data_IF_957503872947
#
_entry.id   IF_957503872947
#
_cell.length_a   1.000
_cell.length_b   1.000
_cell.length_c   1.000
_cell.angle_alpha   90.00
_cell.angle_beta   90.00
_cell.angle_gamma   90.00
#
_symmetry.space_group_name_H-M   'P 1'
#
loop_
_entity.id
_entity.type
_entity.pdbx_description
1 polymer ?
#
# COMPACT_ATOMS: atom_id res chain seq x y z
N UNK A 1 -15.07 12.36 -8.48
CA UNK A 1 -16.20 12.49 -7.66
C UNK A 1 -16.32 13.81 -7.22
N UNK A 2 -16.03 15.14 -7.46
CA UNK A 2 -16.10 16.55 -7.47
C UNK A 2 -15.80 16.72 -6.29
N UNK A 3 -15.47 16.48 -5.32
CA UNK A 3 -14.65 16.79 -3.86
C UNK A 3 -13.68 17.71 -3.83
N UNK A 4 -13.24 18.81 -3.03
CA UNK A 4 -12.21 19.61 -2.71
C UNK A 4 -11.13 18.82 -2.18
N UNK A 5 -10.01 19.46 -2.64
CA UNK A 5 -8.77 18.71 -1.90
C UNK A 5 -8.43 18.68 -0.01
N UNK A 6 -9.12 20.34 -0.11
CA UNK A 6 -9.24 20.38 1.83
C UNK A 6 -10.69 19.43 2.49
N UNK A 7 -11.10 18.50 1.86
CA UNK A 7 -12.09 17.72 2.02
C UNK A 7 -11.38 16.81 2.60
N UNK A 8 -10.41 16.10 1.29
CA UNK A 8 -9.82 14.85 1.80
C UNK A 8 -8.19 15.07 2.65
N UNK A 9 -7.55 16.08 2.59
CA UNK A 9 -6.78 16.04 3.46
C UNK A 9 -6.62 15.58 4.76
N UNK A 10 -7.41 15.65 5.70
CA UNK A 10 -7.56 14.62 7.06
C UNK A 10 -7.29 13.59 6.72
N UNK A 11 -7.93 12.98 5.67
CA UNK A 11 -8.01 11.22 5.22
C UNK A 11 -6.77 10.79 4.62
N UNK A 12 -6.16 12.27 3.81
CA UNK A 12 -4.44 11.63 3.17
C UNK A 12 -3.50 11.47 4.52
N UNK A 13 -3.57 12.84 5.39
CA UNK A 13 -2.83 12.63 6.45
C UNK A 13 -2.94 11.06 7.51
N UNK A 14 -4.16 10.98 7.29
CA UNK A 14 -4.37 9.65 8.55
C UNK A 14 -3.74 8.94 7.88
N UNK A 15 -3.97 8.39 6.51
CA UNK A 15 -3.29 7.54 5.87
C UNK A 15 -1.95 7.63 5.88
N UNK A 16 -1.20 8.54 5.60
CA UNK A 16 0.27 8.87 5.51
C UNK A 16 0.90 8.48 6.85
N UNK A 17 -0.13 8.33 8.05
CA UNK A 17 0.21 8.31 9.53
C UNK A 17 0.35 6.92 9.43
N UNK A 18 -0.55 6.20 9.10
CA UNK A 18 -0.33 4.72 9.00
C UNK A 18 0.78 3.97 8.45
N UNK A 19 0.84 4.74 7.42
CA UNK A 19 1.88 4.68 6.41
C UNK A 19 3.18 4.64 7.32
N UNK A 20 3.54 5.55 7.46
CA UNK A 20 4.36 5.89 8.11
C UNK A 20 5.09 5.03 9.41
N UNK A 21 4.29 4.95 10.57
CA UNK A 21 4.34 3.80 11.70
C UNK A 21 4.80 2.44 11.03
N UNK A 22 3.82 1.86 9.88
CA UNK A 22 4.07 1.01 10.03
C UNK A 22 5.76 0.51 9.17
N UNK A 23 5.73 1.32 8.27
CA UNK A 23 7.90 1.76 7.78
C UNK A 23 8.59 1.56 8.80
N UNK A 24 8.18 2.64 10.07
CA UNK A 24 9.15 2.62 11.53
C UNK A 24 9.06 1.54 11.88
N UNK A 25 8.33 0.71 12.10
CA UNK A 25 8.03 -0.48 12.88
C UNK A 25 8.75 -2.13 11.63
N UNK A 26 8.13 -2.09 10.78
CA UNK A 26 8.97 -2.97 9.62
C UNK A 26 10.28 -3.19 9.54
N UNK A 27 11.36 -1.20 9.88
CA UNK A 27 12.24 -1.50 10.12
C UNK A 27 13.15 -2.06 11.26
N UNK A 28 12.38 -1.69 12.44
CA UNK A 28 13.11 -2.50 13.52
C UNK A 28 14.11 -3.53 13.54
N UNK A 29 14.93 -3.86 14.67
CA UNK A 29 15.67 -5.02 14.40
C UNK A 29 14.78 -6.34 14.76
N UNK A 30 13.69 -6.50 14.91
CA UNK A 30 12.94 -7.56 15.55
C UNK A 30 11.93 -7.84 13.98
N UNK A 31 12.15 -6.94 12.89
CA UNK A 31 11.27 -7.12 12.01
C UNK A 31 12.45 -6.98 10.69
N UNK A 32 12.69 -6.68 9.72
CA UNK A 32 13.39 -6.38 8.83
C UNK A 32 15.03 -6.08 9.26
N UNK A 33 14.92 -5.42 10.24
CA UNK A 33 16.10 -4.91 10.37
C UNK A 33 17.37 -3.67 9.69
N UNK A 34 16.45 -2.69 8.93
CA UNK A 34 16.79 -2.45 7.85
C UNK A 34 17.82 -0.67 8.34
N UNK A 35 18.50 -0.46 8.45
CA UNK A 35 19.53 0.79 8.60
C UNK A 35 19.46 2.01 7.78
N UNK A 36 18.90 1.37 7.03
CA UNK A 36 18.52 3.04 5.70
C UNK A 36 17.07 2.81 4.98
N UNK A 37 16.10 3.51 5.10
CA UNK A 37 15.38 3.73 4.26
C UNK A 37 14.93 5.13 3.45
N UNK A 38 14.81 4.93 1.93
CA UNK A 38 14.78 5.92 1.08
C UNK A 38 16.05 6.79 1.27
N UNK A 39 17.59 5.84 1.72
CA UNK A 39 19.04 6.82 1.51
C UNK A 39 19.14 7.39 2.74
N UNK A 40 18.81 7.18 3.53
CA UNK A 40 18.60 7.85 4.82
C UNK A 40 18.21 6.80 6.11
N UNK A 41 19.18 7.41 7.19
CA UNK A 41 19.27 6.28 7.85
C UNK A 41 17.73 6.13 9.31
N UNK A 42 17.24 4.79 9.64
CA UNK A 42 16.03 4.29 9.80
C UNK A 42 15.44 5.12 11.18
N UNK A 43 14.35 5.00 11.95
CA UNK A 43 14.46 5.81 13.08
C UNK A 43 14.90 4.76 14.25
N UNK A 44 15.30 3.60 14.15
CA UNK A 44 15.46 3.26 15.45
C UNK A 44 17.22 3.05 15.23
N UNK A 45 18.17 3.29 14.21
CA UNK A 45 19.49 3.65 14.21
C UNK A 45 19.61 4.87 14.79
N UNK A 46 18.88 6.40 14.84
CA UNK A 46 18.74 7.90 15.07
C UNK A 46 18.25 7.95 16.66
N UNK A 47 17.15 7.15 16.86
CA UNK A 47 16.79 7.54 18.17
C UNK A 47 16.47 5.81 19.29
N UNK A 48 16.85 4.48 18.47
CA UNK A 48 17.25 3.87 19.37
C UNK A 48 15.52 2.74 19.21
N UNK A 49 15.90 1.83 19.84
CA UNK A 49 14.67 0.60 19.31
C UNK A 49 13.18 1.33 20.01
N UNK A 50 13.56 1.62 21.52
CA UNK A 50 12.04 1.82 22.34
C UNK A 50 11.52 3.13 21.96
N UNK A 51 12.22 4.25 21.08
CA UNK A 51 11.83 5.22 20.49
C UNK A 51 11.14 5.29 19.01
N UNK A 52 11.72 4.14 18.46
CA UNK A 52 11.09 3.90 17.43
C UNK A 52 9.38 3.26 17.27
N UNK A 53 9.62 2.38 18.42
CA UNK A 53 8.07 1.86 18.86
C UNK A 53 7.04 2.84 18.92
N UNK A 54 7.57 3.93 20.13
CA UNK A 54 6.54 4.73 20.77
C UNK A 54 5.92 5.61 19.81
N UNK A 55 7.21 5.49 18.48
CA UNK A 55 6.82 6.68 17.62
C UNK A 55 5.84 6.28 16.70
N UNK A 56 6.06 5.09 16.32
CA UNK A 56 5.06 4.20 15.56
C UNK A 56 3.67 4.35 16.22
N UNK A 57 3.92 3.92 17.01
CA UNK A 57 2.29 3.57 18.10
C UNK A 57 1.67 5.14 18.17
N UNK A 58 2.46 6.31 18.57
CA UNK A 58 1.86 7.17 18.40
C UNK A 58 1.35 7.92 16.98
N UNK A 59 1.92 7.76 15.97
CA UNK A 59 1.44 7.98 14.45
C UNK A 59 0.07 7.12 14.30
N UNK A 60 0.32 5.80 14.68
CA UNK A 60 -0.84 4.77 14.92
C UNK A 60 -1.87 5.46 15.27
N UNK A 61 -2.07 6.22 16.55
CA UNK A 61 -3.18 7.12 17.47
C UNK A 61 -3.69 8.16 16.27
N UNK A 62 -2.58 9.10 16.64
CA UNK A 62 -3.07 9.93 15.63
C UNK A 62 -3.70 9.85 14.63
N UNK A 63 -3.44 9.15 13.59
CA UNK A 63 -4.01 8.55 12.25
C UNK A 63 -6.00 9.35 12.56
N UNK A 64 -6.31 7.97 13.69
CA UNK A 64 -7.62 7.81 13.48
C UNK A 64 -8.06 9.44 14.53
N UNK A 65 -7.21 10.16 15.38
CA UNK A 65 -7.62 11.28 15.63
C UNK A 65 -7.96 12.14 14.86
N UNK A 66 -6.84 12.75 13.69
CA UNK A 66 -7.12 13.27 12.13
C UNK A 66 -8.20 13.45 12.17
N UNK A 67 -8.46 11.59 11.74
CA UNK A 67 -9.78 11.40 10.85
C UNK A 67 -11.09 11.84 11.53
N UNK A 68 -10.97 11.35 13.19
CA UNK A 68 -12.44 11.63 13.80
C UNK A 68 -12.72 13.17 13.69
N UNK A 69 -11.60 14.06 13.33
CA UNK A 69 -11.68 15.30 13.44
C UNK A 69 -12.06 16.53 12.41
N UNK A 70 -12.40 15.36 10.95
CA UNK A 70 -12.54 15.75 9.62
C UNK A 70 -13.82 15.74 9.28
N UNK A 71 -14.43 16.27 8.90
CA UNK A 71 -15.16 16.51 8.13
C UNK A 71 -16.23 15.45 7.36
N UNK A 72 -17.82 15.08 8.33
CA UNK A 72 -18.08 14.20 7.26
C UNK A 72 -19.09 14.63 6.23
N UNK A 73 -19.20 13.71 5.16
CA UNK A 73 -19.71 13.97 3.63
C UNK A 73 -21.06 13.31 4.12
N UNK A 74 -21.88 13.79 3.27
CA UNK A 74 -23.50 13.59 3.34
C UNK A 74 -23.48 12.47 3.21
N UNK A 75 -22.84 11.37 2.62
CA UNK A 75 -23.22 9.99 2.69
C UNK A 75 -22.17 8.99 3.29
N UNK A 76 -21.27 9.33 3.70
CA UNK A 76 -20.07 9.02 4.50
C UNK A 76 -19.68 9.26 5.84
N UNK A 77 -20.66 9.31 6.67
CA UNK A 77 -19.94 9.67 8.20
C UNK A 77 -18.86 9.24 8.53
N UNK A 78 -17.95 10.03 9.62
CA UNK A 78 -16.81 9.91 9.93
C UNK A 78 -16.57 8.47 10.20
N UNK A 79 -17.44 7.96 10.85
CA UNK A 79 -17.30 6.21 11.63
C UNK A 79 -17.53 5.49 10.57
N UNK A 80 -17.86 5.56 9.49
CA UNK A 80 -17.47 5.05 8.05
C UNK A 80 -16.26 4.90 7.81
N UNK A 81 -15.55 6.35 7.70
CA UNK A 81 -14.20 6.34 7.56
C UNK A 81 -13.08 5.66 8.23
N UNK A 82 -13.43 6.26 9.46
CA UNK A 82 -12.82 5.34 10.80
C UNK A 82 -12.98 3.87 10.50
N UNK A 83 -14.05 3.18 10.66
CA UNK A 83 -14.18 2.07 10.13
C UNK A 83 -13.04 1.38 9.32
N UNK A 84 -13.09 2.22 7.96
CA UNK A 84 -12.45 2.31 6.24
C UNK A 84 -10.67 1.93 7.04
N UNK A 85 -10.95 2.89 7.20
CA UNK A 85 -8.97 2.80 7.75
C UNK A 85 -8.85 2.22 8.95
N UNK A 86 -9.76 1.68 9.76
CA UNK A 86 -8.93 0.78 10.95
C UNK A 86 -9.38 -0.99 10.34
N UNK A 87 -10.26 -1.29 9.41
CA UNK A 87 -10.27 -2.56 8.64
C UNK A 87 -8.77 -2.72 7.98
N UNK A 88 -8.51 -1.23 7.32
CA UNK A 88 -7.69 -1.85 5.86
C UNK A 88 -6.06 -1.88 6.89
N UNK A 89 -5.94 -1.06 8.20
CA UNK A 89 -4.60 -0.88 8.66
C UNK A 89 -4.80 -2.46 9.81
N UNK A 90 -5.79 -2.88 10.34
CA UNK A 90 -5.68 -3.83 11.11
C UNK A 90 -5.38 -5.35 10.82
N UNK A 91 -5.64 -6.28 11.77
CA UNK A 91 -5.19 -7.70 11.84
C UNK A 91 -5.44 -8.87 10.81
N UNK A 92 -6.70 -8.03 10.10
CA UNK A 92 -7.00 -9.11 8.82
C UNK A 92 -6.47 -8.51 7.47
N UNK A 93 -5.66 -7.39 7.68
CA UNK A 93 -5.15 -6.95 6.16
C UNK A 93 -3.83 -6.16 6.82
N UNK A 94 -3.83 -5.57 6.89
CA UNK A 94 -2.26 -4.50 6.72
C UNK A 94 -1.34 -5.41 7.84
N UNK A 95 -1.42 -5.18 9.06
CA UNK A 95 -0.99 -5.87 10.48
C UNK A 95 -0.93 -7.71 9.67
N UNK A 96 -2.20 -7.96 9.54
CA UNK A 96 -2.50 -9.63 9.29
C UNK A 96 -1.57 -10.12 8.24
N UNK A 97 -1.19 -8.86 7.14
CA UNK A 97 0.04 -9.10 5.91
C UNK A 97 1.46 -9.50 6.43
N UNK A 98 1.48 -8.36 6.87
CA UNK A 98 2.71 -8.56 8.07
C UNK A 98 3.39 -9.48 8.72
N UNK A 99 2.23 -10.25 9.69
CA UNK A 99 2.04 -11.51 10.28
C UNK A 99 2.71 -12.61 8.98
N UNK A 100 1.81 -12.23 7.64
CA UNK A 100 1.70 -14.02 6.85
C UNK A 100 3.50 -13.62 6.41
N UNK A 101 3.61 -12.49 6.24
CA UNK A 101 4.99 -12.32 5.26
C UNK A 101 6.27 -12.38 6.02
N UNK A 102 6.47 -12.14 7.82
CA UNK A 102 7.10 -12.79 8.61
C UNK A 102 7.33 -14.17 8.58
N UNK A 103 6.07 -15.19 8.86
CA UNK A 103 5.87 -16.54 8.92
C UNK A 103 6.10 -17.15 7.47
N UNK A 104 6.39 -16.41 6.66
CA UNK A 104 6.88 -16.75 5.14
C UNK A 104 8.26 -17.08 4.89
N UNK A 105 9.08 -16.44 5.45
CA UNK A 105 10.54 -16.23 5.81
C UNK A 105 10.60 -17.77 5.67
N UNK A 106 12.24 -17.65 4.92
CA UNK A 106 12.72 -19.43 4.92
C UNK A 106 11.78 -20.46 4.77
N UNK A 107 9.89 -20.40 4.54
CA UNK A 107 9.39 -20.92 3.84
C UNK A 107 9.18 -21.12 2.39
N UNK A 108 8.51 -22.42 2.07
CA UNK A 108 8.23 -22.35 0.30
C UNK A 108 6.87 -21.87 0.23
N UNK A 109 6.06 -20.96 -0.06
CA UNK A 109 5.23 -20.29 -0.19
C UNK A 109 4.56 -20.59 -0.95
N UNK A 110 3.01 -21.04 -1.30
CA UNK A 110 2.66 -21.31 -2.61
C UNK A 110 2.40 -19.76 -3.52
N UNK A 111 1.66 -20.06 -4.45
CA UNK A 111 1.34 -18.34 -5.48
C UNK A 111 -0.08 -17.78 -4.32
N UNK A 112 -0.81 -18.75 -4.21
CA UNK A 112 -1.90 -18.16 -3.01
C UNK A 112 -1.29 -17.79 -1.85
N UNK A 113 -0.80 -18.16 -1.07
CA UNK A 113 -0.11 -16.93 0.14
C UNK A 113 0.88 -16.19 0.02
N UNK A 114 1.37 -15.89 -1.76
CA UNK A 114 1.92 -14.40 -2.29
C UNK A 114 1.00 -13.33 -2.19
N UNK A 115 -0.26 -14.37 -3.22
CA UNK A 115 -1.08 -13.30 -3.27
C UNK A 115 -1.99 -12.33 -1.98
N UNK A 116 -1.85 -13.24 -1.22
CA UNK A 116 -2.41 -12.89 0.04
C UNK A 116 -1.96 -12.17 1.14
N UNK A 117 -0.32 -12.00 0.51
CA UNK A 117 1.00 -11.05 1.75
C UNK A 117 0.47 -10.10 0.59
N UNK A 118 0.65 -9.57 -0.33
CA UNK A 118 0.26 -8.69 -1.31
C UNK A 118 -1.01 -8.19 -1.43
N UNK A 119 -1.99 -8.97 -1.39
CA UNK A 119 -3.41 -8.12 -1.02
C UNK A 119 -3.24 -7.23 0.46
N UNK A 120 -3.03 -8.27 1.90
CA UNK A 120 -2.88 -7.76 2.48
C UNK A 120 -2.32 -6.71 3.56
N UNK A 121 -0.97 -6.80 3.29
CA UNK A 121 0.31 -6.42 3.44
C UNK A 121 0.24 -4.80 2.76
N UNK A 122 -0.41 -4.44 1.52
CA UNK A 122 -0.09 -3.61 0.43
C UNK A 122 -1.36 -2.79 -0.03
N UNK A 123 -1.51 -3.63 -0.56
CA UNK A 123 -2.81 -3.38 -1.58
C UNK A 123 -4.16 -2.76 -1.17
N UNK A 124 -4.13 -3.01 0.71
CA UNK A 124 -5.12 -2.53 1.43
C UNK A 124 -5.03 -1.20 1.64
N UNK A 125 -4.15 -0.82 2.09
CA UNK A 125 -4.12 0.70 2.57
C UNK A 125 -4.10 1.52 1.47
N UNK A 126 -3.74 1.05 0.02
CA UNK A 126 -3.60 1.91 -1.47
C UNK A 126 -4.98 1.48 -1.39
N UNK A 127 -5.81 0.89 -1.28
CA UNK A 127 -7.25 0.41 -1.14
C UNK A 127 -8.19 1.68 -0.63
N UNK A 128 -7.70 1.43 0.85
CA UNK A 128 -8.67 2.32 1.39
C UNK A 128 -8.08 3.96 1.25
N UNK A 129 -6.92 4.56 0.75
CA UNK A 129 -6.75 5.73 0.69
C UNK A 129 -7.51 6.14 -0.89
N UNK A 130 -7.95 5.45 -1.09
CA UNK A 130 -8.62 5.72 -2.55
C UNK A 130 -10.23 6.22 -2.73
N UNK A 131 -10.28 5.29 -1.39
CA UNK A 131 -12.21 5.28 -0.89
C UNK A 131 -12.16 6.22 -0.05
N UNK A 132 -10.90 6.41 0.97
CA UNK A 132 -11.21 7.33 1.91
C UNK A 132 -11.23 8.98 1.05
N UNK A 133 -10.63 8.92 0.22
CA UNK A 133 -10.59 10.17 -0.58
C UNK A 133 -11.92 10.67 -1.42
N UNK A 134 -12.48 9.34 -1.96
CA UNK A 134 -13.74 9.43 -2.59
C UNK A 134 -15.18 9.35 -1.54
N UNK A 135 -14.92 8.81 -0.39
CA UNK A 135 -15.77 9.18 0.99
C UNK A 135 -15.65 10.52 1.55
N UNK A 136 -14.60 11.36 1.40
CA UNK A 136 -14.22 12.81 1.70
C UNK A 136 -15.28 13.61 0.38
N UNK A 137 -15.01 12.81 -0.67
CA UNK A 137 -15.87 13.80 -1.82
C UNK A 137 -17.54 13.24 -2.11
N UNK A 138 -18.02 12.92 -0.87
CA UNK A 138 -18.99 12.10 -0.50
C UNK A 138 -19.52 11.16 -2.20
N UNK A 139 -18.82 10.32 -2.79
CA UNK A 139 -18.68 9.82 -3.60
C UNK A 139 -20.45 8.94 -3.85
N UNK A 140 -21.17 7.97 -4.58
CA UNK A 140 -21.73 7.20 -4.98
C UNK A 140 -21.44 5.91 -4.58
N UNK A 141 -22.24 4.96 -3.97
CA UNK A 141 -22.01 3.75 -4.03
C UNK A 141 -21.38 3.13 -4.98
N UNK A 142 -21.97 3.33 -6.17
CA UNK A 142 -21.27 2.77 -7.68
C UNK A 142 -19.84 3.56 -8.21
N UNK A 143 -19.63 4.66 -7.61
CA UNK A 143 -18.41 5.37 -7.95
C UNK A 143 -17.69 4.67 -6.98
N UNK A 144 -17.54 4.51 -5.03
CA UNK A 144 -17.11 3.97 -4.86
C UNK A 144 -16.72 2.52 -4.64
N UNK A 145 -17.79 2.12 -4.90
CA UNK A 145 -17.57 0.44 -5.61
C UNK A 145 -16.44 0.18 -6.66
N UNK A 146 -16.16 1.23 -7.82
CA UNK A 146 -15.71 1.54 -8.97
C UNK A 146 -13.80 1.90 -8.38
N UNK A 147 -13.52 2.55 -7.70
CA UNK A 147 -12.79 3.19 -6.96
C UNK A 147 -12.21 2.06 -6.11
N UNK A 148 -12.72 1.08 -5.17
CA UNK A 148 -12.48 -0.17 -4.55
C UNK A 148 -11.63 -0.80 -5.76
N UNK A 149 -12.47 -1.42 -6.76
CA UNK A 149 -11.89 -2.25 -8.11
C UNK A 149 -10.67 -1.81 -7.98
N UNK A 150 -10.68 -0.27 -8.56
CA UNK A 150 -8.93 0.43 -8.90
C UNK A 150 -7.90 0.32 -8.09
N UNK A 151 -9.03 0.76 -6.81
CA UNK A 151 -7.22 0.69 -5.63
C UNK A 151 -7.36 -1.08 -5.59
N UNK A 152 -7.83 -1.66 -5.46
CA UNK A 152 -7.25 -3.37 -5.51
C UNK A 152 -6.27 -3.57 -6.20
N UNK A 153 -6.64 -3.61 -7.88
CA UNK A 153 -5.38 -3.48 -9.27
C UNK A 153 -4.54 -2.74 -9.28
N UNK A 154 -4.29 -1.71 -8.83
CA UNK A 154 -3.27 -0.71 -9.02
C UNK A 154 -2.38 -1.73 -7.66
N UNK A 155 -2.87 -1.80 -6.34
CA UNK A 155 -2.18 -2.18 -5.26
C UNK A 155 -1.35 -3.78 -5.27
N UNK A 156 -1.94 -4.46 -6.52
CA UNK A 156 -1.57 -5.77 -6.44
C UNK A 156 -0.71 -5.39 -7.80
N UNK A 157 -0.77 -4.59 -8.52
CA UNK A 157 -0.03 -4.29 -9.55
C UNK A 157 1.44 -3.95 -9.00
N UNK A 158 0.88 -3.06 -8.03
CA UNK A 158 2.57 -2.16 -7.60
C UNK A 158 3.17 -3.38 -6.86
N UNK A 159 2.98 -4.39 -6.40
CA UNK A 159 3.93 -5.52 -5.76
C UNK A 159 3.86 -6.25 -6.51
N UNK A 160 3.48 -6.55 -7.97
CA UNK A 160 4.04 -7.50 -8.83
C UNK A 160 5.45 -6.82 -9.81
N UNK A 161 4.97 -5.51 -9.59
CA UNK A 161 6.20 -4.89 -10.21
C UNK A 161 7.08 -4.72 -9.15
N UNK A 162 6.88 -4.29 -8.00
CA UNK A 162 8.26 -3.84 -7.55
C UNK A 162 9.04 -5.49 -7.04
N UNK A 163 8.08 -6.76 -7.32
CA UNK A 163 8.89 -7.90 -7.15
C UNK A 163 10.23 -8.18 -8.55
N UNK A 164 8.93 -7.51 -9.63
CA UNK A 164 9.84 -7.81 -11.31
C UNK A 164 11.26 -6.97 -10.75
N UNK A 165 11.26 -5.67 -10.24
CA UNK A 165 12.15 -4.82 -10.71
C UNK A 165 13.05 -5.36 -9.50
N UNK A 166 12.75 -5.98 -8.34
CA UNK A 166 14.14 -6.81 -7.49
C UNK A 166 15.18 -7.81 -8.11
N UNK A 167 14.11 -8.46 -9.21
CA UNK A 167 14.90 -9.44 -9.70
C UNK A 167 15.09 -8.84 -11.11
N UNK A 168 15.32 -7.54 -11.81
CA UNK A 168 15.83 -7.36 -13.03
C UNK A 168 16.30 -6.08 -12.67
N UNK A 169 16.69 -5.21 -11.77
CA UNK A 169 17.41 -3.93 -11.72
C UNK A 169 18.46 -3.88 -11.29
N UNK A 170 19.60 -3.51 -10.79
CA UNK A 170 20.91 -3.63 -10.39
C UNK A 170 20.76 -2.90 -9.09
N UNK A 171 21.08 -2.56 -7.55
CA UNK A 171 21.20 -2.18 -6.77
C UNK A 171 21.08 -1.29 -6.71
N UNK A 172 22.20 -0.48 -7.74
CA UNK A 172 22.42 1.20 -7.90
C UNK A 172 20.94 1.78 -8.27
N UNK A 173 20.09 1.19 -8.62
CA UNK A 173 19.19 1.91 -9.02
C UNK A 173 17.97 1.84 -8.46
N UNK A 174 17.79 0.93 -7.60
CA UNK A 174 16.52 0.70 -6.41
C UNK A 174 17.01 1.44 -5.32
N UNK A 175 17.43 2.62 -5.30
CA UNK A 175 17.89 3.21 -3.81
C UNK A 175 18.00 2.24 -1.98
N UNK A 176 17.97 1.00 -2.40
CA UNK A 176 17.84 -0.09 -1.29
C UNK A 176 18.44 -1.32 -2.35
N UNK A 177 19.12 -1.93 -1.92
CA UNK A 177 20.08 -3.32 -1.50
C UNK A 177 19.35 -4.21 -2.55
N UNK A 178 19.84 -4.14 -3.90
CA UNK A 178 18.95 -5.44 -4.58
C UNK A 178 18.93 -6.53 -4.47
N UNK A 179 18.21 -7.99 -4.60
CA UNK A 179 18.14 -9.50 -4.11
C UNK A 179 18.09 -9.33 -2.75
N UNK A 180 17.61 -8.13 -1.67
CA UNK A 180 17.42 -8.84 -0.79
C UNK A 180 15.95 -9.47 0.16
N UNK A 181 15.15 -9.33 -1.16
CA UNK A 181 14.41 -10.72 -1.43
C UNK A 181 14.75 -11.87 -1.59
N UNK A 182 15.85 -12.30 -2.57
CA UNK A 182 16.36 -13.03 -2.77
C UNK A 182 17.28 -14.03 -1.38
N UNK A 183 18.00 -12.46 -0.77
CA UNK A 183 19.03 -13.20 0.22
C UNK A 183 18.01 -13.68 1.54
N UNK A 184 16.93 -12.68 1.89
CA UNK A 184 15.71 -13.51 3.14
C UNK A 184 14.89 -14.55 2.15
N UNK A 185 15.37 -15.09 1.28
CA UNK A 185 14.77 -16.45 0.80
C UNK A 185 12.69 -15.98 0.66
N UNK A 186 12.79 -14.98 0.40
CA UNK A 186 11.20 -14.27 0.39
C UNK A 186 10.44 -14.98 -1.01
N UNK A 187 9.48 -15.38 -0.92
CA UNK A 187 9.11 -15.68 -2.32
C UNK A 187 8.66 -13.93 -3.20
N UNK A 188 8.90 -14.20 -3.95
CA UNK A 188 8.25 -13.53 -5.34
C UNK A 188 7.52 -13.98 -6.14
N UNK A 189 6.43 -13.03 -7.19
CA UNK A 189 5.87 -13.14 -8.31
C UNK A 189 6.74 -13.80 -9.36
N UNK A 190 7.91 -13.58 -9.55
CA UNK A 190 9.36 -14.12 -10.65
C UNK A 190 9.03 -15.28 -9.98
N UNK A 191 9.88 -15.81 -8.86
CA UNK A 191 10.14 -16.99 -8.29
C UNK A 191 9.17 -17.72 -8.56
N UNK A 192 7.73 -17.79 -8.30
CA UNK A 192 6.62 -18.58 -8.34
C UNK A 192 5.69 -19.39 -9.91
N UNK A 193 5.96 -17.29 -10.45
CA UNK A 193 5.12 -17.93 -11.25
C UNK A 193 6.05 -17.57 -12.69
N UNK A 194 7.27 -17.37 -12.57
CA UNK A 194 8.22 -16.80 -13.93
C UNK A 194 8.07 -15.39 -14.33
N UNK A 195 8.79 -14.86 -15.28
CA UNK A 195 8.96 -13.14 -15.49
C UNK A 195 8.26 -13.19 -16.53
N UNK A 196 7.75 -13.70 -17.39
CA UNK A 196 7.25 -13.31 -18.00
C UNK A 196 5.04 -13.70 -17.91
N UNK A 197 4.90 -14.41 -17.11
CA UNK A 197 3.50 -14.83 -16.42
C UNK A 197 3.67 -13.56 -15.77
N UNK A 198 4.22 -13.02 -14.75
CA UNK A 198 4.54 -11.54 -14.03
C UNK A 198 4.11 -10.41 -14.44
N UNK A 199 4.84 -10.06 -15.53
CA UNK A 199 5.06 -9.12 -16.56
C UNK A 199 3.23 -9.05 -17.31
N UNK A 200 2.39 -10.01 -17.58
CA UNK A 200 1.53 -10.39 -18.07
C UNK A 200 0.51 -10.61 -16.93
N UNK A 201 0.32 -10.17 -15.51
CA UNK A 201 -0.45 -10.50 -14.70
C UNK A 201 0.04 -8.57 -14.67
N UNK A 202 0.88 -8.24 -14.42
CA UNK A 202 0.96 -6.66 -14.10
C UNK A 202 0.33 -5.97 -14.70
N UNK A 203 0.01 -6.07 -16.64
CA UNK A 203 -0.74 -5.23 -17.90
C UNK A 203 -2.25 -5.81 -17.35
N UNK A 204 -2.39 -7.26 -17.20
CA UNK A 204 -3.94 -7.56 -16.66
C UNK A 204 -4.38 -6.91 -15.39
N UNK A 205 -4.20 -6.61 -14.48
CA UNK A 205 -4.24 -5.89 -13.48
C UNK A 205 -4.60 -4.06 -13.83
N UNK A 206 -3.36 -3.56 -14.29
CA UNK A 206 -3.17 -2.23 -15.00
C UNK A 206 -4.75 -1.90 -16.24
N UNK A 207 -5.23 -2.90 -16.89
CA UNK A 207 -6.09 -2.95 -17.63
C UNK A 207 -7.66 -3.25 -17.07
N UNK A 208 -7.64 -3.87 -15.64
CA UNK A 208 -8.83 -3.80 -15.01
C UNK A 208 -9.01 -2.61 -13.92
N UNK A 209 -7.73 -1.61 -13.74
CA UNK A 209 -7.81 -0.39 -12.88
C UNK A 209 -8.37 0.44 -14.35
N UNK A 210 -7.96 0.49 -15.39
CA UNK A 210 -8.13 1.63 -16.26
C UNK A 210 -9.57 1.26 -16.54
N UNK A 211 -9.97 -0.07 -16.42
CA UNK A 211 -11.89 -0.35 -17.05
C UNK A 211 -12.69 0.06 -15.54
N UNK A 212 -12.00 0.01 -13.97
CA UNK A 212 -12.74 0.26 -13.42
C UNK A 212 -12.69 1.98 -13.24
N UNK A 213 -12.18 2.64 -13.99
CA UNK A 213 -11.85 4.36 -14.10
C UNK A 213 -12.95 4.51 -15.44
N UNK A 214 -13.65 3.82 -15.89
CA UNK A 214 -14.10 4.46 -17.08
C UNK A 214 -15.35 4.97 -16.90
N UNK A 215 -16.09 4.93 -16.01
CA UNK A 215 -17.00 5.66 -15.26
C UNK A 215 -17.43 7.27 -14.89
N UNK A 216 -15.74 8.06 -14.75
CA UNK A 216 -15.34 8.85 -14.26
C UNK A 216 -15.08 9.70 -15.85
N UNK A 217 -15.08 9.33 -16.86
CA UNK A 217 -14.55 9.91 -18.24
C UNK A 217 -13.37 10.92 -17.50
N UNK A 218 -12.75 11.85 -18.39
CA UNK A 218 -12.18 12.52 -18.23
C UNK A 218 -11.36 13.29 -16.63
N UNK A 219 -12.31 13.26 -15.72
CA UNK A 219 -11.88 13.36 -14.38
C UNK A 219 -11.03 12.46 -13.70
N UNK A 220 -10.93 11.33 -14.26
CA UNK A 220 -9.77 10.07 -13.67
C UNK A 220 -8.43 10.01 -14.34
N UNK A 221 -8.40 10.93 -15.36
CA UNK A 221 -6.86 11.05 -16.04
C UNK A 221 -5.77 10.89 -14.97
N UNK A 222 -5.75 11.78 -14.12
CA UNK A 222 -4.45 11.39 -13.51
C UNK A 222 -4.81 10.19 -12.59
N UNK A 223 -5.58 9.49 -12.18
CA UNK A 223 -5.55 8.53 -12.13
C UNK A 223 -5.00 7.17 -12.84
N UNK A 224 -5.76 7.30 -14.22
CA UNK A 224 -5.26 6.50 -15.32
C UNK A 224 -4.12 6.76 -15.87
N UNK A 225 -2.94 8.17 -15.03
CA UNK A 225 -1.34 8.33 -15.51
C UNK A 225 -0.68 7.67 -14.46
N UNK A 226 -1.07 7.81 -13.32
CA UNK A 226 -0.55 6.63 -11.95
C UNK A 226 -0.37 5.81 -12.46
N UNK A 227 -1.78 4.95 -12.93
CA UNK A 227 -1.66 3.73 -12.95
C UNK A 227 -0.23 2.99 -14.11
N UNK A 228 -0.47 3.51 -15.63
CA UNK A 228 0.50 3.73 -16.45
C UNK A 228 1.88 4.02 -16.04
N UNK A 229 2.41 5.09 -14.91
CA UNK A 229 3.35 5.01 -14.41
C UNK A 229 4.01 4.16 -13.96
N UNK A 230 3.16 3.76 -12.67
CA UNK A 230 3.56 2.46 -11.67
C UNK A 230 3.85 1.07 -12.80
N UNK A 231 2.97 0.37 -14.16
CA UNK A 231 3.25 -0.36 -15.36
C UNK A 231 4.67 -0.04 -15.86
N UNK A 232 5.43 1.44 -16.08
CA UNK A 232 6.21 1.71 -16.75
C UNK A 232 7.15 2.18 -15.72
N UNK A 233 7.33 2.00 -14.30
CA UNK A 233 8.65 2.56 -13.33
C UNK A 233 9.73 1.14 -13.48
N UNK A 234 11.03 1.72 -13.50
CA UNK A 234 12.46 0.82 -14.10
C UNK A 234 12.85 0.92 -12.73
N UNK A 235 12.34 2.05 -11.61
CA UNK A 235 12.87 1.92 -10.23
C UNK A 235 11.82 2.49 -9.32
#
# INVERSE_FOLDING_TARGET
CGGKIADALPAACAVECIHTYSLIHDDLPCMDDDDLRRGRPTNHKVFGDGIAVLAGDALLTVAFEILAKSKPSKRHPIAEQIADLAHASGSRWLVGGQVADLEGEGRKLGGEDLKYIHRCKTAALLTASIRLGAMSANATPAQLKSLTTFGQSVGLAFQVIDDILDVTQPTEKLGKSAGKDVAAQKATYPAIFGLEKSRAEAKRLTRTAHTALKPFGKNADTMRALADYLLAREY
#
